data_IF_501734236782
#
_entry.id   IF_501734236782
#
_cell.length_a   1.000
_cell.length_b   1.000
_cell.length_c   1.000
_cell.angle_alpha   90.00
_cell.angle_beta   90.00
_cell.angle_gamma   90.00
#
_symmetry.space_group_name_H-M   'P 1'
#
loop_
_entity.id
_entity.type
_entity.pdbx_description
1 polymer ?
#
# COMPACT_ATOMS: atom_id res chain seq x y z
N UNK A 1 -7.98 1.73 -48.56
CA UNK A 1 -7.06 2.45 -48.42
C UNK A 1 -7.11 3.76 -48.04
N UNK A 2 -8.01 4.58 -48.47
CA UNK A 2 -8.75 5.93 -47.96
C UNK A 2 -9.72 5.72 -47.06
N UNK A 3 -11.00 5.08 -47.39
CA UNK A 3 -11.77 4.62 -46.15
C UNK A 3 -11.43 4.05 -44.99
N UNK A 4 -10.21 2.85 -44.99
CA UNK A 4 -9.76 2.66 -44.02
C UNK A 4 -9.14 3.57 -43.38
N UNK A 5 -8.18 4.35 -43.51
CA UNK A 5 -7.36 5.43 -42.82
C UNK A 5 -8.54 6.53 -42.35
N UNK A 6 -9.91 7.06 -42.53
CA UNK A 6 -11.00 7.60 -42.16
C UNK A 6 -11.50 6.91 -41.10
N UNK A 7 -11.21 5.45 -41.08
CA UNK A 7 -12.35 4.84 -39.77
C UNK A 7 -11.49 4.43 -39.01
N UNK A 8 -10.14 4.17 -39.14
CA UNK A 8 -9.51 4.13 -37.82
C UNK A 8 -9.10 5.67 -37.28
N UNK A 9 -9.55 7.09 -37.82
CA UNK A 9 -9.10 8.23 -37.64
C UNK A 9 -10.54 8.65 -36.60
N UNK A 10 -11.40 8.20 -37.11
CA UNK A 10 -12.72 7.87 -36.38
C UNK A 10 -12.44 7.45 -34.80
N UNK A 11 -12.20 5.82 -35.29
CA UNK A 11 -12.28 5.30 -34.03
C UNK A 11 -11.24 5.88 -33.15
N UNK A 12 -10.25 6.57 -33.52
CA UNK A 12 -9.24 7.25 -32.33
C UNK A 12 -9.56 8.10 -31.36
N UNK A 13 -10.68 9.48 -32.56
CA UNK A 13 -11.52 10.31 -31.82
C UNK A 13 -12.32 10.32 -31.07
N UNK A 14 -12.94 9.01 -31.34
CA UNK A 14 -14.13 8.56 -30.59
C UNK A 14 -13.83 7.66 -28.89
N UNK A 15 -12.47 6.98 -29.25
CA UNK A 15 -12.12 6.77 -28.04
C UNK A 15 -11.31 7.55 -27.34
N UNK A 16 -10.52 9.02 -27.99
CA UNK A 16 -10.05 9.81 -27.32
C UNK A 16 -10.82 10.64 -26.55
N UNK A 17 -12.52 11.08 -27.17
CA UNK A 17 -13.61 11.50 -26.61
C UNK A 17 -14.09 10.90 -25.57
N UNK A 18 -14.17 9.68 -25.35
CA UNK A 18 -14.55 8.64 -24.50
C UNK A 18 -13.72 8.49 -23.24
N UNK A 19 -12.64 9.11 -23.46
CA UNK A 19 -11.97 9.11 -22.31
C UNK A 19 -11.84 10.55 -21.66
N UNK A 20 -11.48 11.23 -22.45
CA UNK A 20 -11.68 12.80 -21.85
C UNK A 20 -13.22 12.85 -21.17
N UNK A 21 -14.36 12.39 -21.71
CA UNK A 21 -15.48 12.80 -20.82
C UNK A 21 -15.62 12.05 -19.91
N UNK A 22 -14.79 10.32 -19.65
CA UNK A 22 -14.90 9.72 -18.38
C UNK A 22 -14.03 10.62 -17.35
N UNK A 23 -12.54 10.94 -17.66
CA UNK A 23 -11.64 11.64 -17.07
C UNK A 23 -12.54 13.06 -16.38
N UNK A 24 -13.43 13.65 -17.04
CA UNK A 24 -13.93 14.84 -16.46
C UNK A 24 -14.91 15.04 -15.59
N UNK A 25 -15.78 13.84 -15.78
CA UNK A 25 -16.92 13.05 -15.19
C UNK A 25 -16.48 12.45 -13.54
N UNK A 26 -14.86 11.78 -13.80
CA UNK A 26 -14.62 10.96 -12.42
C UNK A 26 -13.98 12.35 -11.84
N UNK A 27 -13.11 13.16 -12.53
CA UNK A 27 -13.04 14.44 -11.52
C UNK A 27 -14.40 15.36 -11.04
N UNK A 28 -15.61 15.60 -11.66
CA UNK A 28 -16.64 16.31 -11.51
C UNK A 28 -16.92 15.59 -10.12
N UNK A 29 -17.37 14.36 -10.64
CA UNK A 29 -17.81 13.47 -8.96
C UNK A 29 -16.90 13.38 -8.50
N UNK A 30 -15.68 13.61 -8.18
CA UNK A 30 -15.25 13.10 -6.80
C UNK A 30 -14.45 14.42 -6.03
N UNK A 31 -15.25 16.00 -6.85
CA UNK A 31 -15.06 16.97 -6.16
C UNK A 31 -16.52 17.17 -5.76
N UNK A 32 -17.19 16.83 -6.60
CA UNK A 32 -18.95 16.86 -5.98
C UNK A 32 -19.24 15.61 -4.76
N UNK A 33 -19.05 15.17 -4.33
CA UNK A 33 -18.58 14.02 -3.44
C UNK A 33 -17.92 14.53 -2.08
N UNK A 34 -17.02 15.06 -2.45
CA UNK A 34 -16.32 15.95 -1.07
C UNK A 34 -17.28 17.07 -0.54
N UNK A 35 -17.81 17.65 -1.29
CA UNK A 35 -18.84 18.90 -1.16
C UNK A 35 -19.74 18.12 -0.20
N UNK A 36 -20.78 17.41 -1.08
CA UNK A 36 -21.82 16.67 -0.75
C UNK A 36 -21.55 15.75 0.87
N UNK A 37 -20.81 15.37 0.87
CA UNK A 37 -20.02 14.88 1.86
C UNK A 37 -20.12 15.51 3.43
N UNK A 38 -19.73 16.81 3.18
CA UNK A 38 -19.61 18.34 4.25
C UNK A 38 -20.65 18.26 4.31
N UNK A 39 -21.58 19.08 3.25
CA UNK A 39 -22.72 19.05 3.67
C UNK A 39 -23.57 18.60 4.40
N UNK A 40 -23.58 17.08 4.27
CA UNK A 40 -24.32 15.94 5.11
C UNK A 40 -23.58 15.19 6.06
N UNK A 41 -22.66 16.16 6.74
CA UNK A 41 -21.60 15.69 7.79
C UNK A 41 -21.41 14.44 7.70
N UNK A 42 -21.33 13.41 6.52
CA UNK A 42 -20.97 11.93 6.37
C UNK A 42 -19.32 11.65 6.63
N UNK A 43 -18.95 10.98 6.61
CA UNK A 43 -17.57 10.66 6.92
C UNK A 43 -17.34 9.49 6.68
N UNK A 44 -16.58 8.48 5.79
CA UNK A 44 -16.28 7.15 5.60
C UNK A 44 -15.31 7.26 6.17
N UNK A 45 -14.50 5.48 5.73
CA UNK A 45 -13.32 4.82 6.86
C UNK A 45 -12.34 5.76 5.45
N UNK A 46 -11.65 5.85 4.96
CA UNK A 46 -11.70 6.16 3.67
C UNK A 46 -11.04 8.14 3.95
N UNK A 47 -12.06 8.06 4.35
CA UNK A 47 -11.92 9.74 4.27
C UNK A 47 -11.28 10.01 6.07
N UNK A 48 -11.31 8.70 6.88
CA UNK A 48 -10.70 9.33 8.13
C UNK A 48 -9.32 9.40 7.95
N UNK A 49 -8.55 7.81 7.31
CA UNK A 49 -7.31 8.23 7.11
C UNK A 49 -7.04 9.38 6.15
N UNK A 50 -7.74 9.37 4.85
CA UNK A 50 -7.53 10.39 4.31
C UNK A 50 -7.19 11.92 4.85
N UNK A 51 -7.89 12.23 5.60
CA UNK A 51 -8.02 13.42 6.56
C UNK A 51 -6.53 13.36 7.51
N UNK A 52 -6.59 12.43 7.92
CA UNK A 52 -5.25 12.08 9.04
C UNK A 52 -4.13 12.72 8.57
N UNK A 53 -4.52 11.56 7.34
CA UNK A 53 -2.98 11.76 6.37
C UNK A 53 -2.50 13.64 6.22
N UNK A 54 -3.89 14.48 5.49
CA UNK A 54 -3.43 16.18 4.99
C UNK A 54 -3.23 16.55 6.27
N UNK A 55 -3.98 16.25 7.45
CA UNK A 55 -3.57 17.09 8.83
C UNK A 55 -1.93 16.62 9.36
N UNK A 56 -1.71 15.73 9.05
CA UNK A 56 0.03 15.71 9.42
C UNK A 56 0.57 16.24 8.64
N UNK A 57 0.30 16.17 7.36
CA UNK A 57 1.02 16.91 6.13
C UNK A 57 1.15 18.59 6.40
N UNK A 58 -0.09 18.93 7.12
CA UNK A 58 -0.21 20.40 7.14
C UNK A 58 1.43 21.26 7.82
N UNK A 59 1.23 22.54 8.17
CA UNK A 59 1.97 23.30 8.96
C UNK A 59 1.59 22.82 10.57
N UNK A 60 0.72 22.62 11.07
CA UNK A 60 0.85 22.09 11.95
C UNK A 60 0.78 20.46 12.31
N UNK A 61 1.46 19.52 11.11
CA UNK A 61 1.31 18.15 11.38
C UNK A 61 2.52 17.69 12.28
N UNK A 62 3.49 18.60 12.81
CA UNK A 62 4.69 18.12 13.40
C UNK A 62 3.99 18.29 14.72
N UNK A 63 3.15 18.76 15.25
CA UNK A 63 2.54 19.46 16.82
C UNK A 63 1.78 17.98 16.87
N UNK A 64 0.80 17.94 15.80
CA UNK A 64 -0.55 16.51 15.89
C UNK A 64 0.94 15.13 15.90
N UNK A 65 1.82 14.72 15.06
CA UNK A 65 2.96 13.98 15.16
C UNK A 65 2.98 14.04 16.89
N UNK A 66 4.02 14.64 17.07
CA UNK A 66 4.49 14.53 18.58
C UNK A 66 3.09 14.21 19.90
N UNK A 67 1.93 14.92 19.62
CA UNK A 67 1.17 14.75 20.50
C UNK A 67 0.00 13.54 20.38
N UNK A 68 0.34 12.69 19.00
CA UNK A 68 -0.03 11.32 19.25
C UNK A 68 0.74 10.13 19.65
N UNK A 69 2.32 10.62 19.16
CA UNK A 69 3.27 9.82 19.81
C UNK A 69 3.89 10.30 21.44
N UNK A 70 3.50 10.84 21.62
CA UNK A 70 3.11 11.17 23.33
C UNK A 70 1.85 10.11 24.06
N UNK A 71 1.27 10.16 23.35
CA UNK A 71 -0.23 9.34 23.68
C UNK A 71 0.19 7.40 23.22
N UNK A 72 0.73 7.59 22.52
CA UNK A 72 0.99 6.09 22.01
C UNK A 72 2.86 6.20 21.09
N UNK A 73 3.63 5.90 22.06
CA UNK A 73 4.67 5.63 21.84
C UNK A 73 5.54 4.73 20.92
N UNK A 74 4.88 3.48 21.30
CA UNK A 74 5.04 2.22 20.42
C UNK A 74 3.83 1.77 19.43
N UNK A 75 3.78 1.86 18.21
CA UNK A 75 2.98 1.17 17.68
C UNK A 75 3.25 -0.35 17.09
N UNK A 76 2.72 -1.43 16.80
CA UNK A 76 3.14 -2.01 16.23
C UNK A 76 1.75 -2.80 15.16
N UNK A 77 2.53 -2.76 13.75
CA UNK A 77 1.43 -3.00 12.87
C UNK A 77 1.37 -4.25 12.06
N UNK A 78 0.35 -5.10 12.16
CA UNK A 78 0.41 -6.99 11.76
C UNK A 78 -0.70 -6.60 10.49
N UNK A 79 0.28 -7.84 9.99
CA UNK A 79 0.15 -8.13 8.31
C UNK A 79 0.68 -6.82 7.86
N UNK A 80 1.96 -6.29 7.43
CA UNK A 80 1.86 -4.88 7.14
C UNK A 80 1.90 -5.01 5.78
N UNK A 81 2.17 -6.17 4.65
CA UNK A 81 2.10 -6.20 3.60
C UNK A 81 1.18 -6.13 2.64
N UNK A 82 -0.59 -5.80 3.55
CA UNK A 82 -1.73 -5.60 3.11
C UNK A 82 -1.77 -3.75 3.59
N UNK A 83 -0.66 -3.21 4.07
CA UNK A 83 -0.87 -1.52 4.32
C UNK A 83 -0.44 -0.87 2.70
N UNK A 84 -1.41 0.49 2.94
CA UNK A 84 -1.68 0.83 1.76
C UNK A 84 -0.61 2.63 1.30
N UNK A 85 -0.05 2.99 0.61
CA UNK A 85 0.94 4.10 1.20
C UNK A 85 0.41 5.48 1.85
N UNK A 86 -1.12 5.53 2.21
CA UNK A 86 -1.78 6.31 3.17
C UNK A 86 -1.39 5.69 4.39
N UNK A 87 -1.66 4.93 4.66
CA UNK A 87 -1.79 4.42 6.10
C UNK A 87 -0.05 4.22 6.12
N UNK A 88 0.72 3.95 5.05
CA UNK A 88 2.09 4.22 6.01
C UNK A 88 2.50 5.23 5.92
N UNK A 89 2.53 5.91 5.55
CA UNK A 89 2.48 7.71 5.41
C UNK A 89 2.00 8.16 6.32
N UNK A 90 0.96 8.07 7.48
CA UNK A 90 0.49 8.28 8.62
C UNK A 90 1.54 7.73 9.67
N UNK A 91 1.68 6.40 9.90
CA UNK A 91 2.82 5.76 10.54
C UNK A 91 4.21 6.23 10.25
N UNK A 92 5.17 6.27 9.24
CA UNK A 92 6.42 7.17 9.06
C UNK A 92 6.09 8.40 9.46
N UNK A 93 5.19 9.79 9.49
CA UNK A 93 5.52 10.43 9.74
C UNK A 93 5.29 10.73 11.81
N UNK A 94 4.05 10.14 12.22
CA UNK A 94 4.17 9.92 14.09
C UNK A 94 5.40 9.07 14.50
N UNK A 95 6.02 7.98 13.72
CA UNK A 95 6.87 7.00 14.31
C UNK A 95 7.86 7.54 13.51
N UNK A 96 8.16 8.25 12.74
CA UNK A 96 9.96 8.82 12.37
C UNK A 96 10.58 9.81 13.34
N UNK A 97 9.57 10.16 14.43
CA UNK A 97 10.68 11.08 15.38
C UNK A 97 10.93 10.41 16.38
N UNK A 98 12.01 11.17 17.38
CA UNK A 98 12.71 10.59 18.45
C UNK A 98 11.95 9.84 19.57
N UNK A 99 12.24 8.91 20.13
CA UNK A 99 11.78 8.16 21.00
C UNK A 99 10.31 7.35 20.49
N UNK A 100 10.09 7.35 19.60
CA UNK A 100 9.12 6.64 19.15
C UNK A 100 9.46 5.33 18.43
N UNK A 101 8.90 4.19 18.31
CA UNK A 101 9.05 2.49 17.99
C UNK A 101 8.15 2.25 17.05
N UNK A 102 8.27 1.99 15.78
CA UNK A 102 6.86 1.32 15.10
C UNK A 102 7.84 0.07 14.21
N UNK A 103 7.01 -1.21 14.85
CA UNK A 103 7.07 -2.40 14.51
C UNK A 103 6.42 -2.71 13.12
N UNK A 104 7.00 -3.40 12.21
CA UNK A 104 6.18 -3.40 11.34
C UNK A 104 6.48 -4.92 11.18
N UNK A 105 5.15 -5.83 10.96
CA UNK A 105 5.25 -7.41 11.10
C UNK A 105 4.33 -7.76 10.47
N UNK A 106 4.95 -8.47 9.08
CA UNK A 106 4.00 -8.88 7.64
C UNK A 106 5.16 -10.11 6.79
N UNK A 107 4.48 -11.00 6.16
CA UNK A 107 5.43 -11.74 4.95
C UNK A 107 4.66 -11.06 3.72
N UNK A 108 5.83 -10.19 3.23
CA UNK A 108 5.34 -9.81 1.86
C UNK A 108 5.05 -11.51 0.56
N UNK A 109 5.20 -12.58 0.63
CA UNK A 109 4.46 -13.74 -0.06
C UNK A 109 3.55 -13.91 0.11
N UNK A 110 2.66 -13.21 1.30
CA UNK A 110 0.89 -13.37 1.67
C UNK A 110 0.14 -12.06 0.98
N UNK A 111 1.27 -10.74 0.22
CA UNK A 111 0.39 -9.99 0.07
C UNK A 111 -0.48 -10.06 -1.39
N UNK A 112 -1.94 -10.58 -0.78
CA UNK A 112 -2.91 -10.38 -2.11
C UNK A 112 -4.32 -9.92 -2.03
N UNK A 113 -3.83 -8.70 -1.53
CA UNK A 113 -5.11 -7.45 -1.33
C UNK A 113 -4.82 -6.55 -2.24
N UNK A 114 -4.20 -6.48 -2.99
CA UNK A 114 -3.61 -5.19 -4.08
C UNK A 114 -4.81 -4.61 -4.52
N UNK A 115 -5.69 -5.42 -4.93
CA UNK A 115 -7.40 -4.73 -5.30
C UNK A 115 -8.34 -4.18 -4.05
N UNK A 116 -7.59 -4.26 -2.97
CA UNK A 116 -8.20 -3.42 -1.85
C UNK A 116 -7.39 -2.11 -1.55
N UNK A 117 -5.94 -2.01 -2.58
CA UNK A 117 -5.62 -0.66 -2.38
C UNK A 117 -4.15 -1.41 -1.57
N UNK A 118 -4.03 -1.90 -1.05
CA UNK A 118 -2.74 -2.55 -0.58
C UNK A 118 -1.02 -2.72 -1.85
N UNK A 119 -0.63 -2.32 -1.20
CA UNK A 119 0.91 -1.95 -2.06
C UNK A 119 2.09 -2.87 -1.65
N UNK A 120 2.48 -3.84 -2.44
CA UNK A 120 3.71 -4.46 -2.41
C UNK A 120 5.12 -3.34 -2.06
N UNK A 121 4.97 -2.00 -3.14
CA UNK A 121 6.08 -1.47 -3.54
C UNK A 121 6.23 -0.49 -1.77
N UNK A 122 5.82 0.10 -1.66
CA UNK A 122 5.31 0.23 0.13
C UNK A 122 5.90 -0.37 0.90
N UNK A 123 5.32 -1.51 1.35
CA UNK A 123 6.60 -3.01 1.83
C UNK A 123 7.20 -2.99 1.72
N UNK A 124 8.25 -2.78 0.48
CA UNK A 124 9.26 -2.97 -0.02
C UNK A 124 10.12 -1.50 0.05
N UNK A 125 9.70 -0.35 0.16
CA UNK A 125 9.76 1.02 0.33
C UNK A 125 10.34 0.65 1.70
N UNK A 126 9.80 0.49 2.56
CA UNK A 126 9.55 0.57 4.27
C UNK A 126 10.61 -0.30 4.49
N UNK A 127 10.55 -1.40 4.02
CA UNK A 127 11.58 -2.50 4.21
C UNK A 127 13.10 -1.78 4.15
N UNK A 128 13.36 -1.29 2.90
CA UNK A 128 14.68 -0.59 2.86
C UNK A 128 15.23 0.70 3.18
N UNK A 129 14.22 1.04 4.16
CA UNK A 129 14.55 2.63 4.86
C UNK A 129 14.65 1.89 6.30
N UNK A 130 14.34 0.55 7.06
CA UNK A 130 14.80 -0.06 8.16
C UNK A 130 15.99 -0.51 8.07
N UNK A 131 17.03 0.16 8.80
CA UNK A 131 18.71 -0.52 8.83
C UNK A 131 18.34 -2.11 9.16
N UNK A 132 19.73 -2.69 8.83
CA UNK A 132 19.58 -4.15 8.37
C UNK A 132 20.14 -4.95 9.47
N UNK A 133 20.39 -4.47 10.52
CA UNK A 133 20.33 -4.40 12.14
C UNK A 133 18.94 -4.94 12.92
N UNK A 134 18.36 -3.95 12.43
CA UNK A 134 16.81 -4.07 12.82
C UNK A 134 15.31 -4.64 11.77
N UNK A 135 16.08 -5.41 10.92
CA UNK A 135 15.15 -6.35 10.07
C UNK A 135 15.68 -7.51 11.10
N UNK A 136 14.44 -8.39 11.09
CA UNK A 136 14.57 -9.69 11.74
C UNK A 136 13.50 -11.07 10.58
N UNK A 137 14.10 -11.77 10.50
CA UNK A 137 13.34 -13.21 9.91
C UNK A 137 12.63 -14.19 10.96
N UNK A 138 11.43 -14.25 10.72
CA UNK A 138 10.78 -15.74 11.54
C UNK A 138 10.97 -16.90 10.74
N UNK A 139 12.20 -17.78 10.97
CA UNK A 139 12.44 -18.73 10.37
C UNK A 139 12.50 -20.05 10.70
N UNK A 140 11.38 -20.49 11.54
CA UNK A 140 10.51 -21.64 12.00
C UNK A 140 9.16 -21.59 11.88
N UNK A 141 8.75 -22.48 11.58
CA UNK A 141 7.20 -22.88 11.10
C UNK A 141 6.88 -23.58 12.60
N UNK A 142 5.97 -23.34 13.04
CA UNK A 142 5.09 -23.90 14.36
C UNK A 142 3.91 -24.12 13.94
N UNK A 143 3.48 -23.90 12.76
CA UNK A 143 1.84 -23.93 12.63
C UNK A 143 1.44 -25.28 11.77
N UNK A 144 2.42 -25.47 10.66
CA UNK A 144 1.95 -26.59 9.48
C UNK A 144 2.77 -27.74 10.32
N UNK A 145 2.15 -28.89 9.56
CA UNK A 145 3.26 -29.98 9.63
C UNK A 145 4.37 -30.28 8.81
N UNK A 146 5.36 -31.06 8.80
CA UNK A 146 6.93 -31.20 8.75
C UNK A 146 6.58 -31.58 7.13
N UNK A 147 5.57 -32.65 6.91
CA UNK A 147 5.49 -32.78 5.28
C UNK A 147 4.44 -31.46 4.20
N UNK A 148 3.93 -30.74 5.05
CA UNK A 148 3.34 -29.77 4.28
C UNK A 148 4.30 -28.22 3.96
N UNK A 149 5.42 -28.13 4.85
CA UNK A 149 6.57 -27.38 5.13
C UNK A 149 7.42 -27.82 3.92
N UNK A 150 7.83 -29.08 4.28
CA UNK A 150 8.75 -29.98 2.88
C UNK A 150 8.24 -29.71 1.29
N UNK A 151 6.95 -29.86 1.40
CA UNK A 151 5.99 -29.67 -0.06
C UNK A 151 5.54 -28.79 -0.79
N UNK A 152 5.93 -27.42 -0.07
CA UNK A 152 5.69 -26.09 0.03
C UNK A 152 7.74 -25.61 -0.34
N UNK A 153 8.17 -25.64 0.22
CA UNK A 153 9.76 -26.05 -0.37
C UNK A 153 10.20 -26.41 -0.91
N UNK A 154 9.92 -27.97 -1.29
CA UNK A 154 10.50 -28.39 -2.83
C UNK A 154 9.35 -28.04 -3.86
N UNK A 155 8.14 -27.50 -3.82
CA UNK A 155 7.27 -26.58 -5.07
C UNK A 155 8.45 -25.27 -5.62
N UNK A 156 8.87 -24.71 -4.60
CA UNK A 156 9.36 -23.08 -4.36
C UNK A 156 11.14 -23.19 -4.75
N UNK A 157 11.78 -24.11 -4.50
CA UNK A 157 13.06 -24.71 -4.59
C UNK A 157 12.94 -25.11 -6.04
N UNK A 158 11.75 -25.35 -6.99
CA UNK A 158 12.27 -25.69 -8.56
C UNK A 158 12.74 -24.81 -9.32
N UNK A 159 12.50 -23.10 -8.98
CA UNK A 159 13.21 -21.96 -9.72
C UNK A 159 13.47 -21.19 -9.11
N UNK A 160 14.58 -20.77 -9.33
CA UNK A 160 15.55 -19.48 -8.43
C UNK A 160 14.76 -18.37 -8.60
N UNK A 161 14.10 -18.08 -8.97
CA UNK A 161 13.46 -16.89 -9.46
C UNK A 161 11.43 -17.05 -8.70
N UNK A 162 11.49 -18.00 -7.95
CA UNK A 162 9.81 -18.13 -7.64
C UNK A 162 9.07 -17.19 -7.21
N UNK A 163 9.53 -15.96 -7.08
CA UNK A 163 8.58 -14.74 -6.81
C UNK A 163 8.77 -13.44 -8.29
N UNK A 164 7.87 -12.92 -8.56
CA UNK A 164 8.20 -11.26 -9.48
C UNK A 164 9.07 -10.89 -9.11
N UNK A 165 9.33 -10.15 -8.01
CA UNK A 165 9.91 -9.35 -6.98
C UNK A 165 11.25 -9.88 -6.19
N UNK A 166 11.98 -11.29 -6.78
CA UNK A 166 12.65 -11.83 -6.21
C UNK A 166 14.13 -11.51 -5.35
N UNK A 167 14.59 -10.33 -5.92
CA UNK A 167 15.61 -9.60 -5.25
C UNK A 167 15.30 -8.80 -3.99
N UNK A 168 13.87 -8.69 -3.95
CA UNK A 168 13.53 -8.16 -2.90
C UNK A 168 12.99 -8.55 -2.09
N UNK A 169 11.67 -9.84 -2.45
CA UNK A 169 11.63 -10.79 -1.68
C UNK A 169 11.69 -12.31 -1.75
N UNK A 170 12.81 -12.62 -1.45
CA UNK A 170 13.31 -14.03 -2.04
C UNK A 170 12.64 -15.23 -1.07
N UNK A 171 12.59 -16.29 -2.02
CA UNK A 171 12.25 -17.61 -0.97
C UNK A 171 13.55 -17.82 -0.03
N UNK A 172 12.71 -18.15 1.17
CA UNK A 172 13.34 -18.65 1.93
C UNK A 172 12.90 -19.87 2.82
N UNK A 173 13.65 -20.94 2.31
CA UNK A 173 12.73 -22.10 3.46
C UNK A 173 13.28 -21.92 4.66
N UNK A 174 11.60 -22.44 5.05
CA UNK A 174 11.45 -23.01 6.38
C UNK A 174 11.92 -24.27 7.32
#
# INVERSE_FOLDING_TARGET
ARFDEMAQLSSLINNGLNIAIVQYAAKWVANALVKRKQEQGVITPDDLLSNLHQALLSEQGQVLSEKIAALFPVAMIDEFQDTDPVQYGIFSRIYGIKNTTLAMIGDPKQAIYGFRGADIFTYIGAKQAVAKDKQYTLDTNYRSSEGVVDSVNRLFAKNDNSFIYNDAIPFQKV
#
